data_IF_621933364837
#
_entry.id   IF_621933364837
#
_cell.length_a   1.000
_cell.length_b   1.000
_cell.length_c   1.000
_cell.angle_alpha   90.00
_cell.angle_beta   90.00
_cell.angle_gamma   90.00
#
_symmetry.space_group_name_H-M   'P 1'
#
loop_
_entity.id
_entity.type
_entity.pdbx_description
1 polymer ?
#
# COMPACT_ATOMS: atom_id res chain seq x y z
N UNK A 1 61.10 -31.03 31.95
CA UNK A 1 61.72 -29.79 31.72
C UNK A 1 62.96 -29.65 30.85
N UNK A 2 63.24 -28.47 29.64
CA UNK A 2 64.24 -28.43 28.99
C UNK A 2 65.26 -27.63 29.17
N UNK A 3 66.64 -27.64 29.32
CA UNK A 3 67.28 -26.73 30.20
C UNK A 3 68.53 -27.28 29.56
N UNK A 4 69.58 -25.99 29.04
CA UNK A 4 70.88 -26.08 28.32
C UNK A 4 71.52 -24.81 28.33
N UNK A 5 72.38 -24.68 27.93
CA UNK A 5 73.42 -23.18 27.49
C UNK A 5 72.02 -22.43 26.17
N UNK A 6 73.00 -21.51 25.86
CA UNK A 6 72.04 -21.14 23.98
C UNK A 6 73.08 -21.52 23.04
N UNK A 7 71.98 -21.82 21.94
CA UNK A 7 72.46 -22.73 21.12
C UNK A 7 72.73 -23.96 21.34
N UNK A 8 72.49 -24.95 22.41
CA UNK A 8 72.34 -26.30 22.46
C UNK A 8 71.35 -26.96 21.95
N UNK A 9 70.82 -26.35 21.16
CA UNK A 9 69.56 -27.20 20.15
C UNK A 9 68.06 -27.34 21.34
N UNK A 10 68.39 -26.25 22.30
CA UNK A 10 67.08 -26.69 23.23
C UNK A 10 65.47 -26.07 22.55
N UNK A 11 65.52 -24.97 21.67
CA UNK A 11 64.65 -24.49 20.76
C UNK A 11 64.58 -25.64 19.21
N UNK A 12 65.80 -26.38 18.78
CA UNK A 12 65.42 -27.73 17.96
C UNK A 12 64.71 -28.76 18.23
N UNK A 13 64.74 -29.00 19.62
CA UNK A 13 63.98 -29.94 20.40
C UNK A 13 62.44 -29.44 19.80
N UNK A 14 61.86 -28.02 20.71
CA UNK A 14 60.71 -27.74 20.12
C UNK A 14 60.26 -27.58 18.61
N UNK A 15 60.99 -27.85 17.79
CA UNK A 15 61.11 -27.78 16.32
C UNK A 15 60.34 -29.24 16.21
N UNK A 16 61.29 -29.55 16.76
CA UNK A 16 60.92 -31.37 15.90
C UNK A 16 59.92 -32.35 17.19
N UNK A 17 59.70 -31.96 17.95
CA UNK A 17 57.98 -31.65 18.64
C UNK A 17 56.97 -31.28 17.39
N UNK A 18 56.94 -30.13 16.86
CA UNK A 18 55.53 -29.80 16.09
C UNK A 18 56.18 -30.32 15.19
N UNK A 19 57.20 -30.93 14.42
CA UNK A 19 57.18 -31.42 13.35
C UNK A 19 56.82 -32.85 13.08
N UNK A 20 57.14 -33.67 14.05
CA UNK A 20 56.58 -35.23 14.55
C UNK A 20 55.46 -35.10 15.18
N UNK A 21 54.56 -34.19 15.48
CA UNK A 21 53.14 -34.10 15.99
C UNK A 21 52.29 -33.35 14.56
N UNK A 22 52.69 -33.51 13.64
CA UNK A 22 52.04 -33.10 12.15
C UNK A 22 51.76 -31.43 12.23
N UNK A 23 52.74 -30.89 12.96
CA UNK A 23 52.98 -29.49 12.85
C UNK A 23 53.51 -28.98 11.37
N UNK A 24 52.97 -27.55 11.38
CA UNK A 24 53.39 -27.31 9.70
C UNK A 24 54.64 -26.81 10.42
N UNK A 25 55.19 -26.17 9.00
CA UNK A 25 56.53 -25.42 8.91
C UNK A 25 56.21 -23.72 9.16
N UNK A 26 54.85 -23.25 8.60
CA UNK A 26 54.44 -21.88 9.41
C UNK A 26 54.34 -21.44 10.87
N UNK A 27 54.16 -23.04 11.67
CA UNK A 27 53.67 -22.34 12.70
C UNK A 27 55.02 -22.38 13.67
N UNK A 28 56.12 -22.57 12.98
CA UNK A 28 57.30 -22.25 13.80
C UNK A 28 58.38 -21.01 13.26
N UNK A 29 57.95 -20.24 12.46
CA UNK A 29 58.42 -19.07 11.66
C UNK A 29 59.85 -19.15 11.16
N UNK A 30 60.46 -20.18 11.25
CA UNK A 30 61.94 -20.25 11.08
C UNK A 30 62.34 -20.83 9.45
N UNK A 31 61.43 -20.98 8.53
CA UNK A 31 61.23 -21.64 7.38
C UNK A 31 60.46 -22.12 7.09
N UNK A 32 59.95 -22.00 5.72
CA UNK A 32 58.26 -22.64 4.93
C UNK A 32 59.06 -24.12 4.69
N UNK A 33 60.21 -24.54 4.06
CA UNK A 33 60.68 -25.58 3.73
C UNK A 33 61.04 -26.76 5.12
N UNK A 34 61.05 -28.35 4.43
CA UNK A 34 60.92 -28.69 5.76
C UNK A 34 61.86 -29.46 5.84
N UNK A 35 63.09 -29.17 4.67
CA UNK A 35 64.54 -29.53 4.60
C UNK A 35 64.87 -29.03 5.62
N UNK A 36 64.59 -27.42 5.95
CA UNK A 36 65.75 -26.51 6.73
C UNK A 36 65.72 -26.80 8.12
N UNK A 37 65.11 -28.03 8.32
CA UNK A 37 65.06 -28.24 9.97
C UNK A 37 66.26 -29.77 10.16
N UNK A 38 66.71 -30.15 9.03
CA UNK A 38 67.73 -31.09 8.83
C UNK A 38 68.82 -30.58 9.23
N UNK A 39 69.74 -31.12 10.07
CA UNK A 39 70.99 -30.69 10.35
C UNK A 39 71.70 -30.14 8.89
N UNK A 40 72.93 -29.60 9.00
CA UNK A 40 73.36 -29.03 7.45
C UNK A 40 74.16 -29.72 7.29
N UNK A 41 74.49 -30.27 6.02
CA UNK A 41 75.54 -31.30 5.74
C UNK A 41 74.80 -32.86 5.50
N UNK A 42 73.80 -32.81 6.17
CA UNK A 42 72.91 -34.50 6.04
C UNK A 42 71.95 -33.86 5.21
N UNK A 43 71.58 -35.35 4.11
CA UNK A 43 70.96 -35.49 3.28
C UNK A 43 69.32 -35.64 3.75
N UNK A 44 69.47 -36.28 4.92
CA UNK A 44 68.22 -36.99 5.71
C UNK A 44 68.32 -36.75 7.15
N UNK A 45 66.84 -36.11 7.94
CA UNK A 45 66.85 -36.58 9.46
C UNK A 45 65.84 -37.28 9.69
N UNK A 46 65.55 -38.07 11.21
CA UNK A 46 63.78 -38.18 11.37
C UNK A 46 63.89 -37.65 12.53
N UNK A 47 62.47 -37.69 13.29
CA UNK A 47 62.07 -37.87 14.32
C UNK A 47 60.98 -38.81 14.63
N UNK A 48 61.32 -39.29 15.35
CA UNK A 48 60.37 -39.99 16.20
C UNK A 48 59.93 -39.76 17.65
N UNK A 49 58.26 -40.19 18.04
CA UNK A 49 57.66 -39.54 18.94
C UNK A 49 57.16 -40.49 19.29
N UNK A 50 56.94 -41.27 20.96
CA UNK A 50 55.93 -41.62 21.25
C UNK A 50 55.34 -41.57 22.33
N UNK A 51 53.62 -41.08 21.90
CA UNK A 51 52.87 -40.92 22.94
C UNK A 51 52.42 -42.28 23.56
N UNK A 52 52.19 -41.81 24.76
CA UNK A 52 51.23 -42.89 25.92
C UNK A 52 49.93 -42.58 25.99
N UNK A 53 49.22 -43.93 25.81
CA UNK A 53 47.59 -43.69 25.77
C UNK A 53 47.67 -45.06 26.08
N UNK A 54 46.11 -45.01 27.04
CA UNK A 54 45.60 -46.07 27.36
C UNK A 54 45.66 -47.58 26.84
N UNK A 55 44.81 -46.96 25.65
CA UNK A 55 44.69 -48.15 24.64
C UNK A 55 45.78 -48.96 23.93
N UNK A 56 47.50 -48.50 24.34
CA UNK A 56 48.49 -48.72 23.45
C UNK A 56 48.89 -47.54 23.26
N UNK A 57 50.36 -47.67 23.14
CA UNK A 57 51.86 -46.05 22.59
C UNK A 57 51.38 -46.13 21.19
N UNK A 58 51.23 -44.97 21.12
CA UNK A 58 51.24 -44.15 19.50
C UNK A 58 52.93 -43.75 19.25
N UNK A 59 53.34 -44.50 18.13
CA UNK A 59 54.77 -44.07 18.11
C UNK A 59 54.37 -43.72 16.14
N UNK A 60 55.15 -42.33 16.48
CA UNK A 60 54.84 -41.18 15.46
C UNK A 60 56.16 -40.80 14.86
N UNK A 61 56.77 -41.62 13.14
CA UNK A 61 57.76 -41.32 12.89
C UNK A 61 58.16 -40.32 11.84
N UNK A 62 58.49 -39.54 11.40
CA UNK A 62 58.58 -38.30 10.52
C UNK A 62 59.85 -38.27 9.73
N UNK A 63 60.39 -39.05 8.65
CA UNK A 63 61.56 -39.05 8.14
C UNK A 63 61.37 -37.21 7.09
N UNK A 64 62.65 -37.21 6.88
CA UNK A 64 62.81 -35.64 6.08
C UNK A 64 63.82 -35.78 5.22
N UNK A 65 63.60 -35.39 3.73
CA UNK A 65 64.02 -36.13 2.61
C UNK A 65 64.88 -34.40 2.11
N UNK A 66 65.93 -34.00 2.44
CA UNK A 66 66.37 -32.25 1.84
C UNK A 66 66.44 -32.31 0.32
N UNK A 67 66.91 -33.31 -0.36
CA UNK A 67 66.93 -33.13 -1.66
C UNK A 67 65.59 -32.77 -2.42
N UNK A 68 64.77 -33.57 -1.79
CA UNK A 68 63.32 -33.12 -2.77
C UNK A 68 62.62 -32.45 -1.78
N UNK A 69 62.82 -31.69 -0.54
CA UNK A 69 62.03 -31.28 0.60
C UNK A 69 60.88 -32.20 0.56
N UNK A 70 60.73 -32.95 0.64
CA UNK A 70 59.47 -34.21 1.33
C UNK A 70 59.77 -34.74 2.92
N UNK A 71 58.30 -35.17 3.34
CA UNK A 71 58.68 -36.19 4.42
C UNK A 71 57.51 -37.11 4.07
N UNK A 72 58.49 -38.49 4.64
CA UNK A 72 57.46 -39.43 5.07
C UNK A 72 56.89 -39.91 6.56
N UNK A 73 55.95 -40.40 6.62
CA UNK A 73 55.60 -40.62 8.03
C UNK A 73 55.41 -42.34 8.16
N UNK A 74 55.63 -42.67 9.13
CA UNK A 74 55.13 -43.99 9.78
C UNK A 74 55.06 -44.11 11.11
N UNK A 75 53.74 -45.15 11.15
CA UNK A 75 52.91 -44.85 12.45
C UNK A 75 53.17 -46.51 12.97
N UNK A 76 53.68 -46.85 14.42
CA UNK A 76 53.68 -48.23 14.81
C UNK A 76 55.19 -48.75 14.10
N UNK A 77 55.49 -48.22 13.92
CA UNK A 77 56.62 -49.32 12.90
C UNK A 77 56.21 -49.53 11.07
N UNK A 78 55.03 -49.44 11.13
CA UNK A 78 54.75 -50.29 9.64
C UNK A 78 54.78 -49.49 8.58
N UNK A 79 55.73 -49.81 7.34
CA UNK A 79 55.86 -48.41 6.29
C UNK A 79 54.98 -48.79 5.37
N UNK A 80 53.49 -49.30 5.84
CA UNK A 80 52.26 -50.06 5.24
C UNK A 80 51.18 -48.90 5.58
N UNK A 81 51.41 -47.30 6.02
CA UNK A 81 50.74 -45.93 5.67
C UNK A 81 50.63 -45.04 4.28
N UNK A 82 51.71 -45.92 3.29
CA UNK A 82 51.57 -44.89 1.91
C UNK A 82 49.99 -44.85 1.57
N UNK A 83 49.49 -45.97 1.88
CA UNK A 83 48.50 -46.48 1.18
C UNK A 83 47.17 -47.23 2.29
N UNK A 84 46.31 -46.65 3.54
CA UNK A 84 44.89 -47.07 3.90
C UNK A 84 44.22 -46.54 3.65
N UNK A 85 43.05 -47.10 2.75
CA UNK A 85 42.06 -46.14 1.70
C UNK A 85 41.90 -44.71 0.99
N UNK A 86 43.17 -44.55 0.32
CA UNK A 86 43.18 -43.22 -0.44
C UNK A 86 43.36 -42.14 0.37
N UNK A 87 43.59 -41.84 1.40
CA UNK A 87 44.01 -40.94 2.33
C UNK A 87 45.85 -41.01 2.35
N UNK A 88 46.27 -39.73 2.09
CA UNK A 88 47.57 -39.42 2.36
C UNK A 88 48.21 -39.81 4.17
N UNK A 89 49.45 -40.45 4.30
CA UNK A 89 49.68 -40.93 5.48
C UNK A 89 49.81 -39.57 6.16
N UNK A 90 49.93 -38.67 5.85
CA UNK A 90 49.43 -37.18 6.63
C UNK A 90 48.52 -36.82 7.18
N UNK A 91 47.54 -37.01 6.55
CA UNK A 91 46.55 -37.17 6.62
C UNK A 91 45.76 -38.13 8.51
N UNK A 92 46.20 -39.07 8.16
CA UNK A 92 46.25 -40.05 9.65
C UNK A 92 46.88 -39.88 10.64
N UNK A 93 48.37 -39.41 10.46
CA UNK A 93 49.06 -38.57 11.95
C UNK A 93 48.58 -37.36 12.58
N UNK A 94 48.11 -36.70 11.53
CA UNK A 94 46.78 -35.24 11.86
C UNK A 94 45.36 -36.05 12.54
N UNK A 95 44.85 -36.85 12.08
CA UNK A 95 43.83 -37.48 12.89
C UNK A 95 44.36 -38.04 14.29
N UNK A 96 45.14 -38.84 14.08
CA UNK A 96 45.30 -39.53 15.74
C UNK A 96 45.82 -38.36 16.44
N UNK A 97 46.91 -37.55 16.03
CA UNK A 97 47.55 -36.44 17.21
C UNK A 97 45.85 -35.48 17.46
N UNK A 98 45.24 -35.45 16.79
CA UNK A 98 43.95 -34.37 16.85
C UNK A 98 42.98 -35.36 17.95
N UNK A 99 43.01 -36.52 17.72
CA UNK A 99 41.76 -37.46 18.76
C UNK A 99 42.95 -37.55 20.13
N UNK A 100 44.09 -37.01 20.46
CA UNK A 100 44.54 -37.04 21.60
C UNK A 100 44.62 -35.53 22.02
N UNK A 101 43.45 -34.46 21.09
CA UNK A 101 43.73 -33.00 21.34
C UNK A 101 45.13 -32.65 21.88
N UNK A 102 46.15 -32.81 20.79
CA UNK A 102 47.28 -32.31 20.69
C UNK A 102 46.98 -31.11 19.58
N UNK A 103 46.99 -29.67 19.90
CA UNK A 103 47.26 -28.49 18.65
C UNK A 103 48.39 -27.50 18.75
N UNK A 104 49.42 -28.30 17.65
CA UNK A 104 50.60 -27.82 17.50
C UNK A 104 50.62 -26.65 16.77
N UNK A 105 48.88 -26.16 16.15
CA UNK A 105 48.86 -25.03 15.35
C UNK A 105 48.35 -23.82 16.43
N UNK A 106 47.63 -24.19 17.30
CA UNK A 106 46.92 -23.66 18.35
C UNK A 106 48.18 -22.84 19.46
N UNK A 107 48.51 -21.37 18.97
CA UNK A 107 49.62 -20.67 20.52
C UNK A 107 49.48 -20.42 21.23
N UNK A 108 47.88 -20.92 22.30
CA UNK A 108 47.98 -21.47 23.80
C UNK A 108 48.39 -22.50 24.34
N UNK A 109 48.52 -23.58 23.05
CA UNK A 109 48.89 -24.83 23.73
C UNK A 109 50.51 -24.95 23.07
N UNK A 110 50.79 -24.87 21.78
CA UNK A 110 52.08 -24.43 21.79
C UNK A 110 52.45 -23.23 21.12
N UNK A 111 53.76 -22.53 22.13
CA UNK A 111 54.08 -21.11 21.47
C UNK A 111 55.63 -21.43 21.45
N UNK A 112 55.76 -21.48 20.35
CA UNK A 112 57.28 -21.49 19.71
C UNK A 112 57.88 -20.00 19.70
N UNK A 113 59.25 -20.29 19.92
CA UNK A 113 59.97 -18.64 20.55
C UNK A 113 59.64 -17.54 19.57
N UNK A 114 59.77 -18.21 18.46
CA UNK A 114 59.42 -16.78 17.03
C UNK A 114 58.15 -16.24 16.86
N UNK A 115 57.11 -17.14 17.26
CA UNK A 115 55.78 -16.69 17.20
C UNK A 115 54.98 -16.06 18.52
N UNK A 116 56.29 -15.69 19.38
CA UNK A 116 55.55 -14.97 20.90
C UNK A 116 55.06 -13.81 20.36
N UNK A 117 55.73 -12.99 20.00
CA UNK A 117 55.44 -11.88 19.13
C UNK A 117 54.11 -11.96 18.35
N UNK A 118 53.08 -12.99 17.61
CA UNK A 118 52.40 -13.50 17.47
C UNK A 118 50.92 -13.25 18.22
N UNK A 119 51.48 -14.34 19.05
CA UNK A 119 50.40 -14.27 20.60
C UNK A 119 50.54 -13.28 21.07
N UNK A 120 51.61 -12.17 21.22
CA UNK A 120 50.96 -11.35 22.03
C UNK A 120 49.44 -10.16 21.50
N UNK A 121 50.12 -10.07 19.57
CA UNK A 121 48.98 -9.39 19.10
C UNK A 121 47.78 -10.16 18.67
N UNK A 122 47.79 -11.36 19.45
CA UNK A 122 45.88 -11.37 18.77
C UNK A 122 44.66 -11.29 19.97
N UNK A 123 43.93 -10.75 18.88
CA UNK A 123 42.74 -10.34 19.37
C UNK A 123 42.06 -10.78 20.83
N UNK A 124 41.57 -10.14 21.36
CA UNK A 124 40.55 -10.85 22.83
C UNK A 124 39.63 -11.74 22.25
N UNK A 125 38.92 -11.63 20.98
CA UNK A 125 38.11 -12.82 20.67
C UNK A 125 38.99 -13.63 20.30
N UNK A 126 39.93 -13.49 19.05
CA UNK A 126 41.29 -14.71 18.80
C UNK A 126 41.52 -15.53 20.05
N UNK A 127 42.42 -14.86 20.83
CA UNK A 127 42.07 -15.29 22.32
C UNK A 127 41.58 -16.32 23.22
N UNK A 128 40.45 -15.88 22.80
CA UNK A 128 39.23 -16.73 23.28
C UNK A 128 38.76 -17.99 23.28
N UNK A 129 38.84 -17.78 21.50
CA UNK A 129 38.17 -19.08 20.60
C UNK A 129 39.79 -20.06 20.53
N UNK A 130 41.06 -19.38 20.79
CA UNK A 130 42.15 -19.99 20.98
C UNK A 130 41.82 -21.07 21.92
N UNK A 131 41.81 -20.32 23.07
CA UNK A 131 41.75 -20.80 24.71
C UNK A 131 40.70 -21.97 24.80
N UNK A 132 39.31 -21.52 24.12
CA UNK A 132 38.25 -22.94 24.12
C UNK A 132 38.72 -24.07 23.43
N UNK A 133 39.57 -23.60 22.48
CA UNK A 133 40.07 -25.03 21.70
C UNK A 133 41.33 -25.72 22.52
N UNK A 134 42.09 -25.35 23.21
CA UNK A 134 42.89 -26.10 23.96
C UNK A 134 42.36 -26.36 24.96
N UNK A 135 41.73 -25.87 25.94
CA UNK A 135 41.73 -26.13 27.27
C UNK A 135 40.42 -26.86 27.84
N UNK A 136 39.75 -26.95 27.11
CA UNK A 136 38.30 -27.59 27.05
C UNK A 136 37.53 -28.11 26.27
N UNK A 137 36.46 -29.19 26.66
CA UNK A 137 35.43 -30.18 25.87
C UNK A 137 35.16 -29.92 24.23
N UNK A 138 35.84 -30.45 23.53
CA UNK A 138 35.36 -30.07 22.05
C UNK A 138 34.12 -29.41 21.38
N UNK A 139 33.18 -29.64 22.67
CA UNK A 139 31.90 -29.19 22.73
C UNK A 139 31.79 -27.53 22.76
N UNK A 140 32.77 -26.99 23.61
CA UNK A 140 32.30 -25.74 24.02
C UNK A 140 32.87 -24.90 22.93
N UNK A 141 33.83 -24.69 21.75
CA UNK A 141 33.64 -24.17 20.75
C UNK A 141 32.63 -24.34 20.01
N UNK A 142 32.35 -25.49 19.82
CA UNK A 142 30.83 -25.52 18.83
C UNK A 142 29.78 -24.84 19.26
N UNK A 143 29.47 -24.53 20.96
CA UNK A 143 28.42 -23.59 21.56
C UNK A 143 28.52 -22.11 21.20
N UNK A 144 30.14 -21.96 21.01
CA UNK A 144 29.99 -20.42 20.76
C UNK A 144 29.88 -20.16 19.40
N UNK A 145 29.78 -21.35 18.82
CA UNK A 145 29.73 -21.01 17.13
C UNK A 145 28.46 -21.22 16.53
N UNK A 146 27.71 -22.18 17.45
CA UNK A 146 25.75 -21.97 17.49
C UNK A 146 25.76 -21.11 18.17
N UNK A 147 25.75 -20.34 19.08
CA UNK A 147 25.49 -18.90 19.81
C UNK A 147 26.07 -17.69 18.34
N UNK A 148 26.81 -17.49 17.81
CA UNK A 148 27.57 -16.61 17.12
C UNK A 148 26.26 -16.65 15.91
N UNK A 149 26.23 -18.04 15.08
CA UNK A 149 25.23 -18.14 14.10
C UNK A 149 23.88 -17.22 14.49
N UNK A 150 23.38 -18.10 15.39
CA UNK A 150 22.27 -17.80 16.31
C UNK A 150 22.23 -16.26 16.43
N UNK A 151 22.95 -15.74 16.44
CA UNK A 151 23.02 -14.24 17.25
C UNK A 151 23.01 -13.50 15.81
N UNK A 152 23.87 -13.98 14.45
CA UNK A 152 23.69 -13.09 13.77
C UNK A 152 22.64 -13.39 12.56
N UNK A 153 21.43 -14.63 12.70
CA UNK A 153 20.11 -15.07 12.46
C UNK A 153 18.86 -14.35 12.76
N UNK A 154 19.05 -14.18 14.55
CA UNK A 154 18.56 -12.85 15.31
C UNK A 154 18.56 -11.32 14.44
N UNK A 155 19.98 -10.84 14.73
CA UNK A 155 20.09 -9.55 13.95
C UNK A 155 19.60 -9.24 12.65
N UNK A 156 20.00 -10.25 11.56
CA UNK A 156 19.08 -10.02 9.96
C UNK A 156 17.78 -10.31 10.32
N UNK A 157 16.96 -11.54 10.92
CA UNK A 157 15.28 -11.32 11.57
C UNK A 157 15.12 -10.28 11.75
N UNK A 158 15.52 -9.87 12.74
CA UNK A 158 15.06 -8.48 13.53
C UNK A 158 15.41 -7.55 12.35
N UNK A 159 16.05 -7.34 11.60
CA UNK A 159 16.12 -5.77 10.57
C UNK A 159 15.00 -6.43 9.73
N UNK A 160 14.56 -7.74 9.05
CA UNK A 160 13.98 -7.50 7.92
C UNK A 160 12.49 -7.71 8.71
N UNK A 161 12.38 -7.31 10.07
CA UNK A 161 10.87 -7.00 10.71
C UNK A 161 10.66 -6.16 10.43
N UNK A 162 11.60 -5.12 11.16
CA UNK A 162 11.97 -4.04 10.95
C UNK A 162 11.33 -3.14 9.72
N UNK A 163 12.13 -3.51 8.91
CA UNK A 163 11.93 -3.20 7.46
C UNK A 163 10.36 -3.41 7.05
N UNK A 164 9.64 -4.23 7.46
CA UNK A 164 8.36 -5.29 6.78
C UNK A 164 7.25 -3.68 7.53
N UNK A 165 7.55 -3.58 9.04
CA UNK A 165 7.23 -3.23 9.72
C UNK A 165 6.84 -1.35 9.00
N UNK A 166 8.06 -0.99 8.76
CA UNK A 166 8.00 0.43 7.74
C UNK A 166 7.35 0.65 6.89
N UNK A 167 7.23 -0.35 6.01
CA UNK A 167 6.44 -0.64 4.80
C UNK A 167 5.16 -0.97 5.25
N UNK A 168 4.41 -1.47 6.00
CA UNK A 168 3.24 -1.53 6.65
C UNK A 168 2.86 -0.55 6.94
N UNK A 169 3.27 0.66 8.06
CA UNK A 169 3.12 1.98 8.20
C UNK A 169 3.21 2.34 7.30
N UNK A 170 3.66 2.78 6.16
CA UNK A 170 3.53 3.60 4.69
C UNK A 170 2.38 3.09 4.04
N UNK A 171 1.82 2.22 3.86
CA UNK A 171 1.12 1.32 3.23
C UNK A 171 -0.48 1.88 3.93
N UNK A 172 -0.35 1.57 5.49
CA UNK A 172 -1.34 2.01 6.45
C UNK A 172 -1.66 3.82 5.85
N UNK A 173 -0.52 4.39 6.26
CA UNK A 173 -0.94 6.45 5.48
C UNK A 173 -1.31 6.28 4.60
N UNK A 174 -1.39 5.76 3.31
CA UNK A 174 -1.32 5.96 2.00
C UNK A 174 -2.96 5.66 1.64
N UNK A 175 -3.55 4.08 2.64
CA UNK A 175 -4.67 3.77 2.26
C UNK A 175 -5.54 4.29 3.46
N UNK A 176 -5.45 4.84 4.58
CA UNK A 176 -6.16 6.22 5.25
C UNK A 176 -6.75 7.25 3.99
N UNK A 177 -6.37 7.86 2.98
CA UNK A 177 -6.32 8.92 2.00
C UNK A 177 -7.66 8.08 1.48
N UNK A 178 -7.65 6.54 1.09
CA UNK A 178 -8.95 6.19 0.22
C UNK A 178 -9.71 5.69 0.83
N UNK A 179 -9.96 5.32 1.65
CA UNK A 179 -10.43 5.15 3.52
C UNK A 179 -11.18 6.69 3.43
N UNK A 180 -11.04 7.57 3.45
CA UNK A 180 -11.61 8.94 3.97
C UNK A 180 -12.31 9.46 2.27
N UNK A 181 -11.53 8.62 1.35
CA UNK A 181 -12.51 9.35 0.06
C UNK A 181 -13.79 8.88 0.23
N UNK A 182 -13.65 7.51 0.38
CA UNK A 182 -14.95 6.18 0.33
C UNK A 182 -15.95 6.54 1.09
N UNK A 183 -15.71 7.16 2.82
CA UNK A 183 -16.82 7.47 3.64
C UNK A 183 -17.23 8.97 3.24
N UNK A 184 -16.38 10.21 2.69
CA UNK A 184 -16.72 10.98 1.97
C UNK A 184 -18.08 10.86 1.05
N UNK A 185 -17.63 10.20 0.13
CA UNK A 185 -18.54 10.05 -1.19
C UNK A 185 -20.04 8.66 -0.54
N UNK A 186 -19.56 8.13 0.30
CA UNK A 186 -20.63 7.46 1.07
C UNK A 186 -21.90 8.68 1.65
N UNK A 187 -21.48 9.70 2.59
CA UNK A 187 -21.86 10.73 2.88
C UNK A 187 -22.91 11.15 1.94
N UNK A 188 -22.18 11.88 0.67
CA UNK A 188 -22.64 12.46 -0.22
C UNK A 188 -24.16 11.53 -1.03
N UNK A 189 -23.52 10.59 -1.33
CA UNK A 189 -24.45 9.34 -1.60
C UNK A 189 -25.92 9.55 -0.91
N UNK A 190 -25.27 9.40 0.32
CA UNK A 190 -26.86 9.40 1.46
C UNK A 190 -27.48 10.96 1.57
N UNK A 191 -26.69 11.72 1.61
CA UNK A 191 -27.16 13.22 1.01
C UNK A 191 -28.26 13.32 0.15
N UNK A 192 -27.84 12.71 -1.56
CA UNK A 192 -28.32 12.51 -2.81
C UNK A 192 -29.41 11.99 -2.37
N UNK A 193 -29.31 10.85 -1.88
CA UNK A 193 -30.55 10.32 -1.69
C UNK A 193 -31.77 11.04 -1.30
N UNK A 194 -31.17 11.59 0.10
CA UNK A 194 -32.08 12.28 1.19
C UNK A 194 -32.76 13.21 0.34
N UNK A 195 -32.16 14.14 -0.56
CA UNK A 195 -32.57 15.42 -1.53
C UNK A 195 -33.47 14.95 -2.53
N UNK A 196 -33.16 13.80 -3.13
CA UNK A 196 -34.48 13.15 -4.01
C UNK A 196 -35.65 13.27 -3.65
N UNK A 197 -35.61 12.44 -2.23
CA UNK A 197 -36.87 12.44 -1.67
C UNK A 197 -37.72 13.75 -1.11
N UNK A 198 -36.51 14.75 -0.78
CA UNK A 198 -37.13 16.12 -0.41
C UNK A 198 -37.76 16.77 -1.55
N UNK A 199 -37.10 16.79 -2.45
CA UNK A 199 -37.59 17.51 -3.92
C UNK A 199 -39.29 17.34 -4.21
N UNK A 200 -39.78 16.43 -4.06
CA UNK A 200 -41.10 16.49 -4.59
C UNK A 200 -41.73 16.87 -3.36
N UNK A 201 -41.50 16.96 -2.48
CA UNK A 201 -41.96 17.81 -1.18
C UNK A 201 -42.06 19.41 -1.24
N UNK A 202 -40.96 19.89 -1.67
CA UNK A 202 -40.72 21.11 -2.11
C UNK A 202 -41.59 21.53 -3.10
N UNK A 203 -41.42 21.07 -3.95
CA UNK A 203 -41.97 21.26 -5.42
C UNK A 203 -43.69 21.28 -4.93
N UNK A 204 -44.50 20.30 -4.09
CA UNK A 204 -45.66 20.46 -3.41
C UNK A 204 -45.85 21.65 -2.52
N UNK A 205 -44.74 21.96 -1.95
CA UNK A 205 -45.04 23.48 -0.94
C UNK A 205 -45.26 24.31 -1.60
N UNK A 206 -44.51 24.83 -2.73
CA UNK A 206 -44.26 25.82 -3.54
C UNK A 206 -45.41 25.95 -4.27
N UNK A 207 -46.14 24.67 -4.94
CA UNK A 207 -47.25 24.75 -5.72
C UNK A 207 -48.60 24.91 -4.89
N UNK A 208 -48.24 24.34 -3.74
CA UNK A 208 -49.51 25.22 -2.60
C UNK A 208 -49.39 26.45 -2.40
N UNK A 209 -48.22 27.07 -2.00
CA UNK A 209 -48.10 28.63 -1.54
C UNK A 209 -48.91 29.46 -2.88
N UNK A 210 -48.26 28.90 -3.94
CA UNK A 210 -48.98 29.55 -5.38
C UNK A 210 -50.19 29.60 -5.66
N UNK A 211 -50.68 28.40 -5.30
CA UNK A 211 -52.36 28.01 -5.39
C UNK A 211 -53.26 28.92 -4.70
N UNK A 212 -52.50 28.95 -3.48
CA UNK A 212 -53.12 29.79 -1.93
C UNK A 212 -53.28 31.29 -2.27
N UNK A 213 -52.10 31.85 -3.01
CA UNK A 213 -51.77 33.31 -3.64
C UNK A 213 -52.81 33.75 -4.53
N UNK A 214 -53.01 32.64 -5.97
CA UNK A 214 -53.74 32.46 -6.93
C UNK A 214 -55.28 32.26 -6.29
N UNK A 215 -55.83 31.62 -5.36
CA UNK A 215 -57.25 31.84 -4.56
C UNK A 215 -57.30 33.05 -3.75
N UNK A 216 -56.50 34.17 -3.35
CA UNK A 216 -56.41 35.05 -2.52
C UNK A 216 -56.97 36.23 -3.99
N UNK A 217 -55.96 35.59 -4.72
CA UNK A 217 -56.07 36.87 -6.25
C UNK A 217 -57.91 36.86 -6.56
N UNK A 218 -57.94 35.47 -6.74
CA UNK A 218 -59.69 34.90 -7.42
C UNK A 218 -60.78 35.29 -6.61
N UNK A 219 -60.85 35.02 -5.30
CA UNK A 219 -61.58 35.59 -4.18
C UNK A 219 -61.75 37.98 -4.15
N UNK A 220 -60.59 38.13 -4.45
CA UNK A 220 -60.61 39.92 -4.32
C UNK A 220 -60.93 39.92 -5.62
N UNK A 221 -60.70 39.86 -6.95
CA UNK A 221 -61.66 39.98 -7.99
C UNK A 221 -62.87 39.42 -7.99
N UNK A 222 -63.59 37.99 -7.20
CA UNK A 222 -64.47 38.17 -7.21
C UNK A 222 -65.74 39.32 -6.27
N UNK A 223 -64.78 39.58 -5.35
CA UNK A 223 -65.37 40.72 -4.61
C UNK A 223 -65.78 41.66 -5.54
N UNK A 224 -64.46 42.55 -6.08
CA UNK A 224 -64.47 43.72 -7.00
C UNK A 224 -66.09 43.45 -8.22
N UNK A 225 -66.04 42.36 -8.85
CA UNK A 225 -67.19 41.95 -9.80
C UNK A 225 -68.54 42.23 -8.85
N UNK A 226 -68.87 41.63 -8.12
CA UNK A 226 -69.66 41.71 -6.85
C UNK A 226 -70.13 42.95 -7.17
N UNK A 227 -68.90 43.70 -6.47
CA UNK A 227 -69.49 45.29 -6.22
C UNK A 227 -69.93 45.92 -7.55
N UNK A 228 -69.15 45.61 -8.81
CA UNK A 228 -68.97 46.30 -9.80
C UNK A 228 -70.91 45.96 -10.02
N UNK A 229 -71.04 44.66 -10.36
CA UNK A 229 -72.32 44.50 -10.52
C UNK A 229 -73.12 45.16 -9.35
N UNK A 230 -73.52 44.91 -8.21
CA UNK A 230 -74.41 45.80 -7.31
C UNK A 230 -74.35 47.70 -7.75
N UNK A 231 -73.12 48.27 -8.12
CA UNK A 231 -73.19 49.44 -8.81
C UNK A 231 -73.89 49.76 -9.57
N UNK A 232 -73.58 48.80 -10.80
CA UNK A 232 -74.43 49.00 -11.73
C UNK A 232 -75.72 48.51 -11.72
N UNK A 233 -76.29 47.65 -10.77
CA UNK A 233 -77.64 47.32 -10.46
C UNK A 233 -78.48 48.24 -11.05
N UNK A 234 -78.55 49.27 -10.11
CA UNK A 234 -79.66 50.52 -10.26
C UNK A 234 -79.96 51.32 -11.62
N UNK A 235 -78.18 51.24 -12.28
CA UNK A 235 -78.32 51.62 -13.76
C UNK A 235 -79.00 51.09 -14.80
N UNK A 236 -79.07 49.54 -14.90
CA UNK A 236 -79.38 48.49 -15.63
C UNK A 236 -80.84 48.53 -15.17
N UNK A 237 -81.27 49.08 -14.23
CA UNK A 237 -83.08 48.49 -13.69
C UNK A 237 -83.69 49.95 -13.82
N UNK A 238 -82.91 51.24 -14.47
CA UNK A 238 -82.89 52.05 -15.28
C UNK A 238 -83.00 52.10 -16.73
N UNK A 239 -82.01 51.61 -17.30
CA UNK A 239 -82.23 51.24 -18.62
C UNK A 239 -83.49 50.57 -19.02
N UNK A 240 -83.74 49.33 -18.58
CA UNK A 240 -85.10 48.43 -18.19
C UNK A 240 -86.45 49.21 -18.30
N UNK A 241 -86.06 50.01 -17.01
CA UNK A 241 -87.47 51.07 -17.37
C UNK A 241 -87.64 51.87 -18.23
N UNK A 242 -86.37 52.50 -18.75
CA UNK A 242 -86.56 53.50 -19.92
C UNK A 242 -86.97 52.29 -21.31
N UNK A 243 -86.45 51.16 -21.39
CA UNK A 243 -87.21 50.11 -22.35
C UNK A 243 -88.23 50.07 -22.12
N UNK A 244 -89.07 49.84 -21.29
CA UNK A 244 -90.19 49.20 -20.85
C UNK A 244 -91.40 50.68 -21.13
N UNK A 245 -90.55 51.79 -20.93
CA UNK A 245 -91.63 53.16 -21.66
C UNK A 245 -91.40 53.45 -23.21
N UNK A 246 -90.07 52.75 -23.52
CA UNK A 246 -90.11 53.17 -24.68
C UNK A 246 -90.66 52.29 -25.60
N UNK A 247 -90.77 51.35 -25.30
CA UNK A 247 -91.41 50.36 -26.23
C UNK A 247 -93.37 50.46 -26.39
N UNK A 248 -93.98 51.03 -25.36
CA UNK A 248 -94.98 51.15 -26.02
C UNK A 248 -95.07 52.29 -26.61
N UNK A 249 -94.24 53.58 -26.64
CA UNK A 249 -94.15 53.99 -27.09
C UNK A 249 -93.99 54.38 -28.70
N UNK A 250 -93.05 53.30 -29.15
CA UNK A 250 -92.49 52.77 -29.96
C UNK A 250 -93.55 52.27 -31.12
N UNK A 251 -94.06 51.29 -30.24
CA UNK A 251 -95.59 50.89 -30.90
C UNK A 251 -96.82 51.96 -30.97
N UNK A 252 -97.01 52.73 -30.18
CA UNK A 252 -97.55 53.42 -30.20
C UNK A 252 -97.12 54.08 -31.91
N UNK A 253 -95.98 54.69 -31.77
CA UNK A 253 -95.63 55.61 -33.18
C UNK A 253 -95.63 54.67 -34.42
N UNK A 254 -95.71 53.38 -34.38
CA UNK A 254 -95.99 52.61 -35.16
C UNK A 254 -96.93 52.44 -35.79
N UNK A 255 -98.43 52.43 -35.08
CA UNK A 255 -99.73 52.83 -34.78
C UNK A 255 -100.00 54.27 -35.49
N UNK A 256 -99.76 55.15 -34.81
CA UNK A 256 -99.68 56.14 -35.58
C UNK A 256 -99.11 56.18 -36.94
N UNK A 257 -98.56 55.79 -37.14
CA UNK A 257 -97.65 55.97 -38.51
C UNK A 257 -98.55 55.22 -39.47
N UNK A 258 -99.28 53.77 -38.85
CA UNK A 258 -99.87 53.14 -39.74
C UNK A 258 -101.75 53.78 -40.14
N UNK A 259 -101.91 54.84 -38.78
CA UNK A 259 -103.08 55.68 -39.07
C UNK A 259 -102.77 56.88 -40.02
N UNK A 260 -101.56 57.20 -40.07
CA UNK A 260 -101.39 58.74 -40.89
C UNK A 260 -101.24 57.91 -41.87
N UNK A 261 -101.12 56.91 -42.62
CA UNK A 261 -100.59 55.83 -43.35
C UNK A 261 -102.34 55.92 -44.32
N UNK A 262 -103.07 55.56 -43.25
CA UNK A 262 -104.08 55.05 -44.16
C UNK A 262 -105.20 56.38 -43.81
N UNK A 263 -105.28 57.75 -43.30
CA UNK A 263 -105.59 58.97 -43.55
C UNK A 263 -105.16 59.34 -44.74
N UNK A 264 -103.87 59.55 -45.32
CA UNK A 264 -103.38 60.23 -46.07
C UNK A 264 -103.73 59.54 -47.17
N UNK A 265 -103.67 57.82 -47.59
CA UNK A 265 -104.62 57.34 -48.53
C UNK A 265 -105.85 57.45 -48.58
N UNK A 266 -106.84 58.03 -47.49
CA UNK A 266 -108.11 58.19 -47.17
C UNK A 266 -107.92 59.35 -47.80
N UNK A 267 -107.52 60.57 -47.69
CA UNK A 267 -107.46 61.78 -48.38
C UNK A 267 -107.13 61.90 -49.75
N UNK A 268 -106.00 60.92 -50.42
CA UNK A 268 -105.38 60.42 -51.80
C UNK A 268 -106.77 59.96 -52.41
N UNK A 269 -107.72 58.94 -51.68
CA UNK A 269 -108.83 58.80 -52.43
C UNK A 269 -110.13 59.84 -52.54
N UNK A 270 -110.18 60.43 -51.43
CA UNK A 270 -110.98 61.97 -51.49
C UNK A 270 -110.79 62.74 -52.76
N UNK A 271 -109.40 63.17 -52.76
CA UNK A 271 -109.08 64.39 -53.30
C UNK A 271 -108.93 63.43 -54.77
N UNK A 272 -108.66 62.04 -55.44
CA UNK A 272 -109.39 61.75 -56.75
C UNK A 272 -110.67 61.22 -56.73
N UNK A 273 -111.44 61.52 -55.78
CA UNK A 273 -113.03 61.79 -55.65
C UNK A 273 -113.75 63.11 -56.27
N UNK A 274 -112.77 64.02 -55.79
CA UNK A 274 -113.07 65.11 -56.09
C UNK A 274 -112.80 65.78 -57.43
N UNK A 275 -111.48 65.70 -57.77
CA UNK A 275 -110.73 65.66 -59.29
C UNK A 275 -112.11 65.16 -60.33
N UNK A 276 -112.42 63.70 -59.91
CA UNK A 276 -113.55 62.75 -61.15
C UNK A 276 -114.65 63.48 -60.99
N UNK A 277 -115.22 64.36 -59.81
CA UNK A 277 -116.23 65.17 -60.02
C UNK A 277 -116.12 66.22 -60.59
N UNK A 278 -114.93 67.07 -60.33
CA UNK A 278 -114.71 68.44 -61.16
C UNK A 278 -114.71 68.42 -62.47
N UNK A 279 -113.98 66.98 -62.84
CA UNK A 279 -114.23 66.89 -64.41
C UNK A 279 -115.22 66.96 -65.13
N UNK A 280 -116.10 65.80 -64.16
CA UNK A 280 -118.04 65.98 -64.90
C UNK A 280 -118.89 66.97 -65.00
N UNK A 281 -118.41 67.97 -64.38
CA UNK A 281 -119.21 69.37 -64.54
C UNK A 281 -118.83 70.11 -65.25
N UNK A 282 -117.92 70.38 -66.25
CA UNK A 282 -116.89 71.15 -67.15
C UNK A 282 -117.89 70.76 -68.46
N UNK A 283 -118.42 69.78 -68.37
CA UNK A 283 -118.85 69.92 -69.96
C UNK A 283 -120.90 69.88 -70.08
N UNK A 284 -120.97 70.59 -69.26
CA UNK A 284 -122.48 71.14 -69.94
C UNK A 284 -122.62 73.02 -68.88
N UNK A 285 -122.45 73.80 -69.97
CA UNK A 285 -122.57 74.82 -70.14
C UNK A 285 -121.85 76.07 -70.90
N UNK A 286 -122.23 75.65 -72.15
CA UNK A 286 -121.89 76.56 -73.17
C UNK A 286 -122.96 76.03 -74.65
N UNK A 287 -124.17 76.09 -74.16
CA UNK A 287 -124.72 76.27 -75.11
C UNK A 287 -126.22 77.01 -75.00
N UNK A 288 -126.65 78.13 -75.31
CA UNK A 288 -127.84 79.69 -74.90
C UNK A 288 -126.89 80.27 -74.78
#
# INVERSE_FOLDING_TARGET
MIVGANGTGKSSIVCAICLGLAGKTTNLGRGDKVGLYVKRGCNKGSVEIKLYKAGGNLVINREIHVENNQSVWLLNGNQSVWLLNGRHSSQKAVEEVKALQIQVSNLCQFLPQEKVGEFAKMTKIELLEATEKSVRPPEMYEFHCKLKISGGNWRMCARKKASALEKFKQRKERNKHGVGRYYEKKRHLDMIKMLDKKKPWVEFETACNELEGVKKEREDAKKQLKTVRESQAPMLKKIQHIDSQLRPIENQMKDKTASVREASQKCKQKRDHLDSKHSANLDTNENV
#
